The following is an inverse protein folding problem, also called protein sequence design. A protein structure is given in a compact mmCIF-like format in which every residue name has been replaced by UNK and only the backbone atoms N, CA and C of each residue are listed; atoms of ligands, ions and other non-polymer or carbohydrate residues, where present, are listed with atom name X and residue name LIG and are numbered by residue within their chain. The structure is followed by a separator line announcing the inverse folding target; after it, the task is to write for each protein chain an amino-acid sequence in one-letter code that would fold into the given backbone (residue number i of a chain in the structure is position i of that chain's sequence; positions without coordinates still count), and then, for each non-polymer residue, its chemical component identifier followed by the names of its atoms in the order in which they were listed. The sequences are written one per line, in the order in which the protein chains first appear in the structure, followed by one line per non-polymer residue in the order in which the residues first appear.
data_IF_811571679518
#
_entry.id   IF_811571679518
#
_cell.length_a   1.000
_cell.length_b   1.000
_cell.length_c   1.000
_cell.angle_alpha   90.00
_cell.angle_beta   90.00
_cell.angle_gamma   90.00
#
_symmetry.space_group_name_H-M   'P 1'
#
loop_
_entity.id
_entity.type
_entity.pdbx_description
1 polymer ?
#
# COMPACT_ATOMS: atom_id res chain seq x y z
N UNK A 1 -13.70 1.16 -18.74
CA UNK A 1 -14.08 1.92 -17.82
C UNK A 1 -12.85 3.85 -17.75
N UNK A 2 -13.91 4.50 -17.68
CA UNK A 2 -13.05 5.90 -17.86
C UNK A 2 -14.12 6.86 -16.18
N UNK A 3 -13.18 7.12 -15.75
CA UNK A 3 -13.18 7.91 -14.64
C UNK A 3 -13.03 9.07 -14.63
N UNK A 4 -14.43 9.85 -13.85
CA UNK A 4 -14.79 10.96 -14.48
C UNK A 4 -13.72 12.53 -14.15
N UNK A 5 -12.47 12.20 -13.44
CA UNK A 5 -11.44 12.89 -13.30
C UNK A 5 -10.24 12.48 -14.47
N UNK A 6 -10.66 11.75 -15.58
CA UNK A 6 -9.26 11.24 -16.56
C UNK A 6 -10.43 11.15 -17.44
N UNK A 7 -9.32 11.84 -18.91
CA UNK A 7 -9.60 11.44 -20.00
C UNK A 7 -9.47 10.64 -20.84
N UNK A 8 -9.76 9.22 -20.28
CA UNK A 8 -9.14 7.91 -20.29
C UNK A 8 -9.58 6.86 -19.85
N UNK A 9 -9.64 5.73 -20.43
CA UNK A 9 -10.11 4.26 -19.87
C UNK A 9 -8.71 3.99 -19.56
N UNK A 10 -8.11 3.10 -18.70
CA UNK A 10 -7.04 2.97 -18.20
C UNK A 10 -7.13 1.28 -18.95
N UNK A 11 -8.38 0.61 -19.39
CA UNK A 11 -8.27 -0.53 -19.93
C UNK A 11 -8.20 -0.49 -21.55
N UNK A 12 -7.94 0.42 -21.75
CA UNK A 12 -7.38 0.70 -23.28
C UNK A 12 -6.55 1.21 -23.34
N UNK A 13 -5.50 1.60 -22.66
CA UNK A 13 -3.85 1.50 -22.39
C UNK A 13 -3.36 0.76 -21.80
N UNK A 14 -3.76 -0.26 -20.84
CA UNK A 14 -3.11 -1.55 -20.53
C UNK A 14 -3.64 -2.48 -20.57
N UNK A 15 -2.24 -3.40 -21.19
CA UNK A 15 -2.87 -4.89 -21.11
C UNK A 15 -2.74 -5.61 -19.75
N UNK A 16 -4.06 -5.67 -19.62
CA UNK A 16 -4.41 -6.13 -17.73
C UNK A 16 -4.92 -7.67 -18.10
N UNK A 17 -3.63 -8.32 -17.16
CA UNK A 17 -4.13 -9.84 -17.00
C UNK A 17 -4.38 -10.07 -15.56
N UNK A 18 -5.25 -10.61 -15.30
CA UNK A 18 -5.71 -11.61 -14.38
C UNK A 18 -4.63 -13.31 -14.06
N UNK A 19 -3.67 -13.12 -13.12
CA UNK A 19 -3.13 -13.85 -12.87
C UNK A 19 -3.44 -14.67 -12.13
N UNK A 20 -4.96 -14.95 -11.52
CA UNK A 20 -5.17 -15.78 -10.71
C UNK A 20 -4.78 -15.67 -9.44
N UNK A 21 -4.97 -16.66 -8.16
CA UNK A 21 -4.22 -16.58 -6.69
C UNK A 21 -2.65 -17.65 -6.75
N UNK A 22 -2.90 -17.04 -5.75
CA UNK A 22 -0.74 -17.34 -5.25
C UNK A 22 -1.48 -18.45 -4.21
N UNK A 23 -0.97 -19.79 -4.89
CA UNK A 23 -0.79 -20.65 -3.95
C UNK A 23 0.18 -21.06 -2.49
N UNK A 24 -0.66 -20.56 -1.43
CA UNK A 24 -0.11 -20.18 -0.27
C UNK A 24 -0.75 -21.43 0.67
N UNK A 25 0.88 -22.03 1.30
CA UNK A 25 0.67 -22.73 1.72
C UNK A 25 0.08 -22.47 3.61
N UNK A 26 -0.96 -22.75 3.68
CA UNK A 26 -1.88 -22.76 5.20
C UNK A 26 -0.77 -22.40 6.44
N UNK A 27 -0.35 -22.21 6.93
CA UNK A 27 0.41 -22.19 8.60
C UNK A 27 1.80 -22.59 8.72
N UNK A 28 2.31 -22.11 7.45
CA UNK A 28 3.66 -21.88 7.30
C UNK A 28 4.03 -20.28 5.99
N UNK A 29 4.37 -19.42 7.40
CA UNK A 29 4.77 -17.80 6.36
C UNK A 29 5.87 -17.96 5.75
N UNK A 30 6.57 -18.43 6.06
CA UNK A 30 8.14 -18.69 5.22
C UNK A 30 7.92 -19.30 3.64
N UNK A 31 7.26 -20.36 4.11
CA UNK A 31 6.67 -20.80 2.55
C UNK A 31 5.45 -19.42 1.93
N UNK A 32 4.32 -19.94 2.25
CA UNK A 32 4.01 -18.53 2.04
C UNK A 32 4.49 -16.64 1.41
N UNK A 33 5.78 -16.46 1.89
CA UNK A 33 6.65 -15.65 1.50
C UNK A 33 7.38 -15.78 0.32
N UNK A 34 8.00 -17.08 0.41
CA UNK A 34 8.70 -17.42 -0.93
C UNK A 34 7.83 -17.61 -1.97
N UNK A 35 6.76 -17.95 -1.64
CA UNK A 35 5.62 -18.52 -2.73
C UNK A 35 5.28 -17.14 -3.43
N UNK A 36 4.97 -15.87 -2.59
CA UNK A 36 4.39 -14.66 -3.10
C UNK A 36 5.92 -13.88 -3.33
N UNK A 37 6.76 -13.75 -3.02
CA UNK A 37 7.90 -13.31 -3.83
C UNK A 37 8.58 -13.79 -5.25
N UNK A 38 8.23 -15.38 -5.39
CA UNK A 38 8.60 -15.56 -7.09
C UNK A 38 7.24 -15.59 -8.06
N UNK A 39 6.22 -15.18 -6.90
CA UNK A 39 5.08 -14.69 -8.09
C UNK A 39 5.35 -13.35 -8.41
N UNK A 40 5.50 -12.79 -7.50
CA UNK A 40 5.90 -10.67 -7.72
C UNK A 40 6.87 -11.20 -8.97
N UNK A 41 8.09 -11.25 -8.52
CA UNK A 41 9.57 -12.12 -9.52
C UNK A 41 9.07 -12.13 -10.95
N UNK A 42 8.30 -13.37 -11.10
CA UNK A 42 7.63 -13.77 -12.18
C UNK A 42 7.30 -12.64 -12.92
N UNK A 43 6.06 -11.81 -12.19
CA UNK A 43 5.56 -10.62 -13.29
C UNK A 43 6.63 -9.18 -13.63
N UNK A 44 7.25 -8.97 -12.38
CA UNK A 44 8.59 -8.08 -13.06
C UNK A 44 9.37 -8.56 -14.03
N UNK A 45 9.75 -9.76 -13.76
CA UNK A 45 10.21 -10.20 -14.98
C UNK A 45 9.94 -10.43 -16.41
N UNK A 46 8.94 -10.19 -16.04
CA UNK A 46 7.80 -9.71 -17.39
C UNK A 46 8.11 -8.59 -18.03
N UNK A 47 8.26 -7.63 -17.20
CA UNK A 47 8.34 -5.99 -17.70
C UNK A 47 6.65 -5.64 -17.00
N UNK A 48 6.16 -6.46 -16.48
CA UNK A 48 4.50 -6.07 -15.59
C UNK A 48 4.49 -5.14 -14.37
N UNK A 49 3.77 -4.86 -13.63
CA UNK A 49 3.63 -4.09 -13.10
C UNK A 49 2.57 -4.78 -11.97
N UNK A 50 3.14 -5.32 -10.95
CA UNK A 50 2.27 -6.28 -9.96
C UNK A 50 1.21 -5.08 -9.47
N UNK A 51 -0.38 -5.70 -9.38
CA UNK A 51 -0.87 -5.13 -9.22
C UNK A 51 -1.94 -6.26 -7.94
N UNK A 52 -1.96 -5.81 -6.40
CA UNK A 52 -2.13 -7.11 -5.73
C UNK A 52 -3.11 -6.86 -5.07
N UNK A 53 -3.74 -8.05 -4.88
CA UNK A 53 -5.24 -7.88 -3.64
C UNK A 53 -5.28 -8.57 -3.05
N UNK A 54 -4.63 -8.41 -1.71
CA UNK A 54 -5.15 -9.49 -0.72
C UNK A 54 -4.67 -9.85 0.45
N UNK A 55 -4.91 -10.44 1.25
CA UNK A 55 -4.19 -10.77 2.63
C UNK A 55 -4.17 -9.78 3.83
N UNK A 56 -3.78 -10.16 4.67
CA UNK A 56 -3.26 -9.02 5.57
C UNK A 56 -1.66 -8.20 5.53
N UNK A 57 -1.59 -7.23 5.95
CA UNK A 57 -0.13 -6.45 5.77
C UNK A 57 0.99 -7.12 5.50
N UNK A 58 0.92 -8.71 6.17
CA UNK A 58 2.30 -9.66 6.13
C UNK A 58 2.62 -9.91 4.51
N UNK A 59 1.85 -9.61 3.64
CA UNK A 59 2.02 -9.85 2.66
C UNK A 59 2.82 -9.40 1.36
N UNK A 60 3.29 -7.71 2.12
CA UNK A 60 3.51 -6.34 1.83
C UNK A 60 5.30 -7.06 1.60
N UNK A 61 5.74 -7.57 2.64
CA UNK A 61 7.17 -7.61 3.00
C UNK A 61 8.09 -8.46 1.79
N UNK A 62 7.48 -9.60 1.47
CA UNK A 62 7.78 -10.80 0.61
C UNK A 62 7.44 -9.70 -1.00
N UNK A 63 6.51 -9.06 -1.56
CA UNK A 63 6.47 -7.85 -2.71
C UNK A 63 7.37 -7.02 -2.55
N UNK A 64 7.83 -6.53 -1.64
CA UNK A 64 8.71 -5.66 -1.58
C UNK A 64 10.30 -6.06 -1.69
N UNK A 65 10.85 -7.56 -1.04
CA UNK A 65 11.91 -8.16 -1.30
C UNK A 65 11.60 -8.41 -2.96
N UNK A 66 11.07 -8.45 -3.63
CA UNK A 66 10.96 -9.03 -4.85
C UNK A 66 11.42 -7.68 -6.01
N UNK A 67 10.60 -6.94 -5.18
CA UNK A 67 10.47 -5.15 -5.77
C UNK A 67 12.00 -4.85 -6.15
N UNK A 68 12.35 -5.04 -4.46
CA UNK A 68 14.08 -4.20 -4.02
C UNK A 68 15.14 -4.98 -5.04
N UNK A 69 14.84 -6.38 -5.59
CA UNK A 69 15.86 -6.85 -6.18
C UNK A 69 16.07 -6.56 -7.96
N UNK A 70 14.84 -5.84 -8.03
CA UNK A 70 14.80 -5.70 -9.33
C UNK A 70 14.71 -4.01 -9.77
N UNK A 71 14.58 -3.36 -8.48
CA UNK A 71 14.55 -1.44 -8.75
C UNK A 71 15.53 -0.78 -7.86
N UNK A 72 16.01 -1.91 -6.93
CA UNK A 72 17.18 -1.00 -5.61
C UNK A 72 15.69 -1.01 -4.70
N UNK A 73 16.32 -0.05 -3.66
CA UNK A 73 15.88 0.33 -2.24
C UNK A 73 14.55 1.44 -3.11
N UNK A 74 13.55 1.18 -2.55
CA UNK A 74 12.18 1.96 -3.22
C UNK A 74 11.62 2.82 -2.18
N UNK A 75 11.23 3.85 -2.69
CA UNK A 75 10.68 4.76 -2.10
C UNK A 75 9.05 4.24 -1.94
N UNK A 76 8.24 4.62 -0.17
CA UNK A 76 7.17 4.11 -0.01
C UNK A 76 6.07 5.26 0.30
N UNK A 77 4.69 5.10 -0.12
CA UNK A 77 3.49 5.24 0.21
C UNK A 77 2.95 4.18 1.07
N UNK A 78 2.77 4.09 2.11
CA UNK A 78 2.13 3.45 3.06
C UNK A 78 0.57 4.57 3.74
N UNK A 79 -0.70 3.80 2.93
CA UNK A 79 -1.63 4.26 3.76
C UNK A 79 -2.57 4.11 4.63
N UNK A 80 -2.67 3.80 5.85
CA UNK A 80 -3.06 2.73 6.64
C UNK A 80 -3.62 3.49 7.74
N UNK A 81 -4.31 3.15 8.77
CA UNK A 81 -4.50 3.70 10.32
C UNK A 81 -3.39 3.45 11.26
N UNK A 82 -2.39 2.33 10.91
CA UNK A 82 -1.56 1.88 11.64
C UNK A 82 0.15 2.38 10.97
N UNK A 83 1.29 1.77 11.16
CA UNK A 83 2.54 1.97 10.83
C UNK A 83 2.73 0.78 10.51
N UNK A 84 2.63 -0.09 10.41
CA UNK A 84 2.69 -1.45 10.94
C UNK A 84 4.67 -1.71 11.01
N UNK A 85 4.90 -1.46 11.90
CA UNK A 85 6.29 -1.02 12.26
C UNK A 85 6.51 -1.19 13.67
N UNK A 86 6.53 -2.80 14.10
CA UNK A 86 6.74 -3.07 15.24
C UNK A 86 8.08 -3.88 15.48
N UNK A 87 8.49 -3.67 16.66
CA UNK A 87 9.68 -4.34 17.49
C UNK A 87 9.68 -5.98 17.38
N UNK A 88 8.67 -6.66 17.02
CA UNK A 88 8.17 -8.11 17.10
C UNK A 88 8.31 -8.70 18.71
N UNK A 89 8.05 -9.95 18.94
CA UNK A 89 8.12 -10.60 20.05
C UNK A 89 9.01 -10.99 19.92
N UNK A 90 9.58 -11.43 19.08
CA UNK A 90 10.87 -12.34 18.70
C UNK A 90 11.68 -11.70 17.44
N UNK A 91 13.24 -11.46 17.76
CA UNK A 91 13.81 -11.06 16.46
C UNK A 91 13.74 -11.78 15.32
N UNK A 92 13.80 -11.31 14.04
CA UNK A 92 12.90 -11.55 12.83
C UNK A 92 11.45 -12.12 12.97
N UNK A 93 10.66 -11.47 13.60
CA UNK A 93 8.82 -12.18 13.58
C UNK A 93 8.60 -11.76 12.55
N UNK A 94 7.98 -12.36 11.61
CA UNK A 94 7.28 -12.23 10.05
C UNK A 94 5.93 -12.01 10.48
N UNK A 95 5.31 -10.99 11.10
CA UNK A 95 3.33 -10.50 10.93
C UNK A 95 3.15 -9.15 10.36
N UNK A 96 1.89 -8.98 10.12
CA UNK A 96 1.60 -7.68 9.64
C UNK A 96 2.22 -6.51 10.33
N UNK A 97 2.47 -6.46 11.30
CA UNK A 97 2.56 -5.84 12.47
C UNK A 97 4.18 -5.48 12.64
N UNK A 98 5.38 -6.23 11.81
CA UNK A 98 6.55 -6.18 11.69
C UNK A 98 7.06 -6.03 10.56
N UNK A 99 5.69 -5.61 9.40
CA UNK A 99 6.08 -5.88 7.92
C UNK A 99 7.62 -4.50 7.59
N UNK A 100 7.10 -3.26 8.16
CA UNK A 100 7.94 -2.27 7.46
C UNK A 100 8.83 -2.02 8.57
N UNK A 101 9.27 -2.66 10.07
CA UNK A 101 10.32 -2.96 10.47
C UNK A 101 11.55 -3.85 10.08
N UNK A 102 10.93 -4.96 8.93
CA UNK A 102 12.03 -5.62 8.46
C UNK A 102 12.20 -5.24 7.50
N UNK A 103 11.11 -4.86 6.40
CA UNK A 103 11.69 -3.90 5.49
C UNK A 103 12.72 -2.91 5.22
N UNK A 104 12.65 -2.15 6.55
CA UNK A 104 14.14 -1.54 6.91
C UNK A 104 15.05 -1.76 7.27
N UNK A 105 14.86 -2.97 8.05
CA UNK A 105 16.04 -3.67 9.19
C UNK A 105 16.59 -4.52 7.09
N UNK A 106 16.38 -4.99 6.52
CA UNK A 106 16.55 -5.69 5.33
C UNK A 106 17.30 -4.36 3.84
N UNK A 107 17.12 -3.20 4.44
CA UNK A 107 17.42 -2.16 3.65
C UNK A 107 16.46 -1.96 1.70
N UNK A 108 15.13 -2.71 2.24
CA UNK A 108 14.24 -2.72 1.19
C UNK A 108 14.05 -1.47 0.68
N UNK A 109 13.73 -0.28 1.21
CA UNK A 109 13.40 0.71 1.30
C UNK A 109 14.63 2.20 1.55
N UNK A 110 14.27 3.02 0.44
CA UNK A 110 14.28 4.60 0.80
C UNK A 110 13.93 5.31 1.53
N UNK A 111 14.57 4.88 2.90
CA UNK A 111 13.91 5.97 3.76
C UNK A 111 13.92 7.08 3.74
N UNK A 112 14.38 7.85 3.38
CA UNK A 112 14.34 9.71 3.17
C UNK A 112 13.64 9.78 2.67
N UNK A 113 12.24 8.77 1.65
CA UNK A 113 11.05 8.73 0.89
C UNK A 113 10.21 7.81 1.34
N UNK A 114 10.14 7.21 2.79
CA UNK A 114 9.31 6.21 3.27
C UNK A 114 8.50 7.08 4.47
N UNK A 115 6.99 6.54 3.54
CA UNK A 115 6.26 7.64 4.20
C UNK A 115 4.88 6.76 4.83
N UNK A 116 4.43 6.77 5.95
CA UNK A 116 3.21 6.22 6.63
C UNK A 116 2.25 7.56 7.10
N UNK A 117 1.15 6.77 6.11
CA UNK A 117 -0.11 8.23 6.01
C UNK A 117 -1.81 8.02 7.06
N UNK A 118 -1.90 8.92 7.39
CA UNK A 118 -3.19 8.24 7.58
C UNK A 118 -3.58 7.73 9.36
N UNK A 119 -2.12 7.86 10.02
CA UNK A 119 -2.01 6.67 11.09
C UNK A 119 -2.41 7.50 12.18
N UNK A 120 -3.82 6.67 13.02
CA UNK A 120 -4.45 7.42 13.90
C UNK A 120 -5.07 6.49 15.03
N UNK A 121 -6.07 6.27 15.99
CA UNK A 121 -6.62 5.65 16.49
C UNK A 121 -5.42 5.25 17.85
N UNK A 122 -6.26 4.29 17.89
CA UNK A 122 -4.99 3.28 19.28
C UNK A 122 -4.14 2.33 18.98
N UNK A 123 -2.69 2.80 19.27
CA UNK A 123 -1.58 2.58 19.18
C UNK A 123 -1.02 0.92 19.47
N UNK A 124 -0.41 -0.25 19.34
CA UNK A 124 -0.81 -1.32 19.71
C UNK A 124 0.45 -1.02 20.66
N UNK A 125 1.55 -0.56 21.26
CA UNK A 125 2.38 0.06 22.22
C UNK A 125 2.46 1.62 22.13
N UNK A 126 3.37 1.86 23.27
CA UNK A 126 3.47 2.88 23.35
C UNK A 126 4.70 3.67 23.00
N UNK A 127 4.71 4.84 21.91
CA UNK A 127 5.55 5.25 21.38
C UNK A 127 5.84 4.84 19.92
N UNK A 128 4.55 4.06 19.03
CA UNK A 128 4.46 3.13 18.27
C UNK A 128 4.91 4.32 16.71
N UNK A 129 4.77 5.13 16.91
CA UNK A 129 5.22 6.50 16.31
C UNK A 129 6.20 6.97 16.11
N UNK A 130 7.20 7.16 17.23
CA UNK A 130 8.26 7.46 17.65
C UNK A 130 9.39 6.12 17.17
N UNK A 131 8.73 4.79 17.47
CA UNK A 131 9.72 4.08 16.95
C UNK A 131 9.75 3.75 15.29
N UNK A 132 8.56 3.98 14.47
CA UNK A 132 8.63 4.58 12.96
C UNK A 132 9.62 5.37 12.64
N UNK A 133 9.56 6.61 13.06
CA UNK A 133 10.26 7.95 13.01
C UNK A 133 11.75 7.31 13.42
N UNK A 134 12.19 6.41 14.73
CA UNK A 134 13.26 6.43 14.79
C UNK A 134 13.91 5.08 14.05
N UNK A 135 12.74 4.38 12.88
CA UNK A 135 13.68 3.59 11.90
C UNK A 135 13.95 4.86 10.20
N UNK A 136 13.53 6.04 10.49
CA UNK A 136 13.65 6.58 9.18
C UNK A 136 12.42 6.92 9.08
N UNK A 137 11.43 6.50 8.71
CA UNK A 137 9.83 6.47 8.33
C UNK A 137 9.30 8.44 8.34
N UNK A 138 8.48 8.86 7.75
CA UNK A 138 8.01 10.12 8.04
C UNK A 138 6.85 9.41 8.09
N UNK A 139 6.29 9.93 9.43
CA UNK A 139 4.69 9.71 9.72
C UNK A 139 3.62 10.77 9.93
N UNK A 140 2.96 10.71 8.63
CA UNK A 140 1.81 12.03 8.20
C UNK A 140 0.28 11.31 9.36
N UNK A 141 0.70 11.82 10.37
CA UNK A 141 -0.72 11.76 11.19
C UNK A 141 -2.12 11.90 10.67
N UNK A 142 -3.25 10.92 10.78
CA UNK A 142 -4.36 11.27 10.37
C UNK A 142 -4.81 12.74 10.64
N UNK A 143 -4.49 13.30 12.13
CA UNK A 143 -5.11 14.94 12.14
C UNK A 143 -3.84 15.91 11.23
N UNK A 144 -2.91 15.27 10.75
CA UNK A 144 -2.36 16.21 10.24
C UNK A 144 -2.61 16.05 8.37
N UNK A 145 -2.76 14.94 8.68
CA UNK A 145 -3.75 14.23 6.94
C UNK A 145 -4.78 15.11 6.97
N UNK A 146 -5.46 15.26 8.03
CA UNK A 146 -6.97 15.87 7.38
C UNK A 146 -7.02 17.51 7.69
N UNK A 147 -6.40 17.91 8.29
CA UNK A 147 -5.96 19.29 8.21
C UNK A 147 -5.37 19.80 7.04
N UNK A 148 -4.25 18.86 6.25
CA UNK A 148 -3.42 19.80 5.25
C UNK A 148 -4.55 19.43 3.73
N UNK A 149 -5.14 18.27 4.19
CA UNK A 149 -6.08 17.84 3.14
C UNK A 149 -5.84 16.73 1.90
N UNK A 150 -6.51 15.94 1.60
CA UNK A 150 -5.76 15.08 0.49
C UNK A 150 -4.52 15.44 -0.51
N UNK A 151 -5.08 16.18 -1.32
CA UNK A 151 -4.65 16.80 -2.53
C UNK A 151 -3.38 17.39 -2.24
N UNK A 152 -3.26 18.18 -1.18
CA UNK A 152 -1.78 18.72 -0.74
C UNK A 152 -1.09 17.56 -0.42
N UNK A 153 -1.42 16.16 0.34
CA UNK A 153 -1.23 16.08 0.63
C UNK A 153 -0.22 14.73 -0.09
N UNK A 154 -0.99 14.50 -1.01
CA UNK A 154 -0.20 13.82 -1.93
C UNK A 154 0.39 14.68 -3.06
N UNK A 155 0.37 15.69 -3.04
CA UNK A 155 1.29 16.52 -4.01
C UNK A 155 2.64 16.85 -2.76
N UNK A 156 2.49 16.82 -1.97
CA UNK A 156 3.90 16.73 -0.67
C UNK A 156 4.30 15.24 -0.82
N UNK A 157 3.82 14.16 -1.10
CA UNK A 157 4.25 12.83 -1.13
C UNK A 157 5.09 12.84 -2.56
N UNK A 158 4.41 12.77 -3.84
CA UNK A 158 4.98 13.03 -5.10
C UNK A 158 6.40 14.16 -5.21
N UNK A 159 6.29 15.53 -4.75
CA UNK A 159 7.29 16.10 -4.81
C UNK A 159 7.94 15.42 -3.90
N UNK A 160 8.29 15.20 -2.98
CA UNK A 160 9.13 13.57 -1.74
C UNK A 160 10.02 12.72 -2.37
N UNK A 161 9.20 12.34 -3.26
CA UNK A 161 9.52 11.17 -4.00
C UNK A 161 10.34 11.32 -5.29
N UNK A 162 9.87 12.34 -5.60
CA UNK A 162 10.25 12.51 -6.97
C UNK A 162 10.75 11.64 -7.97
N UNK A 163 11.70 11.59 -8.96
CA UNK A 163 11.66 10.50 -10.07
C UNK A 163 12.07 8.59 -9.73
N UNK A 164 11.86 8.22 -8.05
CA UNK A 164 12.36 7.08 -7.58
C UNK A 164 11.15 6.61 -7.93
N UNK A 165 11.69 4.69 -7.89
CA UNK A 165 10.65 3.69 -8.02
C UNK A 165 9.80 3.98 -6.93
N UNK A 166 8.70 3.54 -6.62
CA UNK A 166 7.72 3.58 -5.13
C UNK A 166 6.84 1.96 -5.07
N UNK A 167 6.88 1.86 -4.01
CA UNK A 167 5.78 0.85 -4.14
C UNK A 167 4.58 1.71 -3.08
N UNK A 168 3.55 1.59 -3.31
CA UNK A 168 1.82 1.41 -3.16
C UNK A 168 1.48 0.66 -2.18
N UNK A 169 1.26 0.59 -1.22
CA UNK A 169 1.03 -0.24 0.17
C UNK A 169 -0.54 0.83 0.72
N UNK A 170 -1.54 0.07 0.50
CA UNK A 170 -3.11 0.66 0.61
C UNK A 170 -3.56 -0.43 1.23
N UNK A 171 -3.93 -0.13 2.83
CA UNK A 171 -4.68 -0.96 4.03
C UNK A 171 -5.99 0.03 3.98
N UNK A 172 -7.12 -1.35 3.52
CA UNK A 172 -8.38 -0.80 3.58
C UNK A 172 -8.55 -0.14 4.81
N UNK A 173 -7.69 -0.41 6.27
CA UNK A 173 -8.39 0.28 7.52
C UNK A 173 -8.23 1.83 7.86
N UNK A 174 -7.65 1.77 6.30
CA UNK A 174 -7.23 3.55 6.35
C UNK A 174 -8.59 4.45 6.39
N UNK A 175 -9.47 3.87 5.76
CA UNK A 175 -11.33 4.45 5.47
C UNK A 175 -11.88 4.23 6.78
N UNK A 176 -12.47 5.37 7.26
CA UNK A 176 -13.24 4.83 8.22
C UNK A 176 -14.71 3.65 8.64
N UNK A 177 -14.89 3.09 9.20
CA UNK A 177 -15.19 1.67 9.57
C UNK A 177 -17.14 2.02 8.87
N UNK A 178 -17.09 3.05 8.88
CA UNK A 178 -18.78 3.53 8.60
C UNK A 178 -18.71 3.39 6.80
N UNK A 179 -17.82 3.57 6.13
CA UNK A 179 -17.62 3.18 4.61
C UNK A 179 -16.50 1.98 3.93
N UNK A 180 -16.04 1.01 5.11
CA UNK A 180 -14.95 0.19 5.06
C UNK A 180 -15.23 -0.46 6.00
N UNK A 181 -16.00 -1.28 6.42
CA UNK A 181 -16.39 -2.03 8.19
C UNK A 181 -15.57 -3.14 8.05
N UNK A 182 -15.29 -3.88 6.80
CA UNK A 182 -14.60 -5.15 6.61
C UNK A 182 -13.75 -5.20 6.42
N UNK A 183 -12.49 -4.70 7.87
CA UNK A 183 -11.37 -4.72 8.07
C UNK A 183 -11.47 -5.66 9.51
N UNK A 184 -9.99 -5.85 9.60
CA UNK A 184 -9.56 -6.55 10.53
C UNK A 184 -9.68 -5.73 12.17
N UNK A 185 -8.90 -4.91 11.84
CA UNK A 185 -8.68 -3.59 12.99
C UNK A 185 -9.28 -2.19 12.50
N UNK A 186 -10.17 -2.02 12.71
CA UNK A 186 -10.87 -0.79 11.91
C UNK A 186 -10.78 0.22 13.10
N UNK A 187 -10.22 1.28 12.82
CA UNK A 187 -9.97 2.65 13.51
C UNK A 187 -11.10 3.96 13.48
N UNK A 188 -11.67 4.42 14.11
CA UNK A 188 -12.62 5.12 13.52
C UNK A 188 -11.89 6.92 13.31
N UNK A 189 -12.28 7.65 12.70
CA UNK A 189 -12.01 8.55 12.51
C UNK A 189 -11.33 8.75 11.33
N UNK A 190 -11.07 7.57 10.34
CA UNK A 190 -10.77 7.47 9.09
C UNK A 190 -10.91 8.16 7.71
N UNK A 191 -10.81 8.16 6.62
CA UNK A 191 -11.31 9.17 5.82
C UNK A 191 -12.54 8.36 5.21
N UNK A 192 -12.95 9.39 4.53
CA UNK A 192 -13.91 9.11 3.64
C UNK A 192 -13.85 7.99 2.29
N UNK A 193 -14.99 7.33 1.34
CA UNK A 193 -14.73 7.09 0.76
C UNK A 193 -13.90 7.90 -0.73
N UNK A 194 -14.43 8.86 -0.35
CA UNK A 194 -14.39 10.38 -1.09
C UNK A 194 -12.83 10.95 -1.05
N UNK A 195 -12.88 11.25 0.26
CA UNK A 195 -11.36 10.99 0.29
C UNK A 195 -9.74 10.20 0.02
N UNK A 196 -9.90 8.71 0.42
CA UNK A 196 -8.91 8.41 -0.15
C UNK A 196 -8.75 8.23 -1.32
N UNK A 197 -10.25 8.25 -2.11
CA UNK A 197 -9.74 8.07 -3.69
C UNK A 197 -9.32 9.42 -4.35
N UNK A 198 -9.26 10.62 -3.41
CA UNK A 198 -8.91 12.21 -3.74
C UNK A 198 -7.07 11.72 -3.68
N UNK A 199 -7.03 11.35 -2.00
CA UNK A 199 -5.60 10.99 -2.14
C UNK A 199 -4.83 10.63 -2.58
N UNK A 200 -5.12 9.09 -3.39
CA UNK A 200 -5.03 7.90 -4.54
C UNK A 200 -4.61 9.05 -5.97
N UNK A 201 -6.07 9.69 -6.49
CA UNK A 201 -5.91 10.76 -7.35
C UNK A 201 -4.60 11.84 -7.28
N UNK A 202 -4.36 12.47 -6.66
CA UNK A 202 -3.50 13.43 -6.16
C UNK A 202 -2.02 12.79 -6.24
N UNK A 203 -1.48 11.39 -6.49
CA UNK A 203 -0.41 10.67 -6.43
C UNK A 203 0.46 10.20 -7.86
N UNK A 204 -1.15 11.32 -8.66
CA UNK A 204 -0.59 10.47 -10.45
C UNK A 204 0.66 11.31 -10.83
N UNK A 205 1.53 10.27 -11.58
CA UNK A 205 2.76 11.31 -12.04
C UNK A 205 3.93 10.90 -11.30
N UNK A 206 3.49 9.89 -10.05
CA UNK A 206 4.84 8.93 -9.21
C UNK A 206 5.21 7.82 -9.86
N UNK A 207 5.95 7.51 -10.23
CA UNK A 207 6.74 5.96 -10.81
C UNK A 207 5.76 5.11 -10.13
N UNK A 208 5.19 4.41 -9.69
CA UNK A 208 4.99 3.31 -9.16
C UNK A 208 5.32 2.10 -9.62
N UNK A 209 5.82 1.09 -8.99
CA UNK A 209 6.15 -0.66 -9.97
C UNK A 209 5.58 -1.39 -9.21
N UNK A 210 4.74 -1.26 -8.21
CA UNK A 210 3.92 -1.96 -7.44
C UNK A 210 2.90 -1.48 -6.87
N UNK A 211 1.51 -2.11 -6.89
CA UNK A 211 0.38 -1.96 -5.93
C UNK A 211 -0.08 -2.96 -5.24
N UNK A 212 0.03 -2.76 -4.30
CA UNK A 212 -0.59 -3.84 -2.91
C UNK A 212 -1.75 -3.00 -2.75
N UNK A 213 -3.11 -3.59 -2.29
CA UNK A 213 -4.36 -3.39 -1.75
C UNK A 213 -4.66 -4.26 -0.90
N UNK A 214 -4.38 -4.30 0.56
CA UNK A 214 -4.65 -5.12 1.77
C UNK A 214 -5.90 -5.05 2.59
N UNK A 215 -5.76 -6.24 3.37
CA UNK A 215 -7.04 -5.92 4.85
C UNK A 215 -8.04 -6.34 4.64
N UNK A 216 -8.52 -6.37 3.38
CA UNK A 216 -10.03 -7.18 3.15
C UNK A 216 -10.28 -7.76 3.72
N UNK A 217 -11.42 -7.88 5.16
CA UNK A 217 -11.77 -9.28 5.69
C UNK A 217 -13.35 -9.27 5.09
N UNK A 218 -13.73 -10.46 4.23
CA UNK A 218 -14.72 -10.72 3.66
C UNK A 218 -16.05 -11.06 4.87
N UNK A 219 -15.28 -12.04 6.15
CA UNK A 219 -16.21 -12.27 7.39
C UNK A 219 -16.52 -11.09 8.09
N UNK A 220 -15.84 -10.08 7.94
CA UNK A 220 -16.24 -9.06 8.73
C UNK A 220 -17.00 -7.75 7.98
N UNK A 221 -17.17 -8.11 6.81
CA UNK A 221 -17.54 -6.95 5.66
C UNK A 221 -18.95 -6.78 5.80
N UNK A 222 -19.78 -5.98 5.57
CA UNK A 222 -21.18 -5.96 5.40
C UNK A 222 -21.99 -5.29 3.94
N UNK A 223 -22.35 -6.91 3.65
CA UNK A 223 -22.73 -6.89 1.70
C UNK A 223 -21.98 -6.56 0.82
N UNK A 224 -20.69 -7.05 1.44
CA UNK A 224 -19.50 -6.51 0.19
C UNK A 224 -19.22 -5.08 -0.07
N UNK A 225 -19.47 -4.07 1.00
CA UNK A 225 -18.94 -2.83 0.69
C UNK A 225 -17.69 -2.40 0.83
N UNK A 226 -17.14 -3.02 1.50
CA UNK A 226 -15.69 -3.22 1.53
C UNK A 226 -15.03 -3.67 0.75
N UNK A 227 -15.36 -4.77 -0.20
CA UNK A 227 -14.24 -5.35 -1.30
C UNK A 227 -14.69 -4.52 -2.47
N UNK A 228 -15.83 -3.78 -2.25
CA UNK A 228 -16.58 -2.82 -3.57
C UNK A 228 -15.70 -1.57 -4.18
N UNK A 229 -15.52 -0.91 -2.10
CA UNK A 229 -14.54 -0.46 -2.23
C UNK A 229 -13.00 -0.43 -2.38
N UNK A 230 -12.54 -1.66 -2.40
CA UNK A 230 -11.41 -1.90 -2.67
C UNK A 230 -10.79 -2.33 -3.74
N UNK A 231 -12.04 -3.05 -4.95
CA UNK A 231 -12.28 -2.87 -6.20
C UNK A 231 -12.00 -1.34 -7.03
N UNK A 232 -12.59 -0.39 -6.20
CA UNK A 232 -12.65 1.06 -6.64
C UNK A 232 -11.26 1.42 -6.40
N UNK A 233 -10.74 1.70 -5.46
CA UNK A 233 -8.79 1.81 -5.28
C UNK A 233 -7.95 0.64 -6.31
N UNK A 234 -8.67 -0.26 -6.24
CA UNK A 234 -7.84 -1.15 -7.60
C UNK A 234 -7.81 -0.31 -8.99
N UNK A 235 -9.13 0.05 -9.08
CA UNK A 235 -9.37 0.54 -10.39
C UNK A 235 -8.05 1.77 -10.51
N UNK A 236 -8.26 2.57 -9.30
CA UNK A 236 -7.51 3.69 -9.16
C UNK A 236 -6.01 3.74 -9.68
N UNK A 237 -5.25 2.70 -9.21
CA UNK A 237 -3.99 2.11 -8.93
C UNK A 237 -3.91 1.82 -10.35
N UNK A 238 -4.62 1.06 -11.21
CA UNK A 238 -4.54 1.15 -12.80
C UNK A 238 -4.32 2.58 -13.24
N UNK A 239 -5.37 3.22 -13.05
CA UNK A 239 -5.06 4.45 -13.36
C UNK A 239 -3.90 5.47 -13.20
N UNK A 240 -3.36 5.23 -11.99
CA UNK A 240 -2.17 5.37 -11.45
C UNK A 240 -1.06 5.16 -12.12
N UNK A 241 -0.70 3.94 -12.59
CA UNK A 241 -0.46 3.34 -13.47
C UNK A 241 -0.15 3.96 -15.37
N UNK A 242 -1.27 3.72 -15.79
CA UNK A 242 -1.21 4.77 -17.16
C UNK A 242 -0.61 6.17 -16.64
N UNK A 243 -0.30 6.33 -15.90
CA UNK A 243 0.51 8.65 -15.30
C UNK A 243 1.42 8.29 -15.05
N UNK A 244 1.97 7.41 -14.85
CA UNK A 244 3.98 6.77 -14.73
C UNK A 244 4.51 7.65 -15.96
N UNK A 245 5.58 8.84 -15.30
CA UNK A 245 6.41 9.35 -16.36
C UNK A 245 7.47 8.35 -17.69
N UNK A 246 7.22 7.23 -17.17
CA UNK A 246 7.93 6.46 -18.28
C UNK A 246 6.79 6.01 -19.43
N UNK A 247 5.76 6.24 -19.00
CA UNK A 247 4.38 5.97 -20.42
C UNK A 247 4.30 6.88 -21.19
N UNK A 248 5.56 7.93 -21.44
CA UNK A 248 5.63 8.92 -22.38
C UNK A 248 6.71 8.99 -23.23
N UNK A 249 7.37 7.93 -23.72
CA UNK A 249 8.14 7.44 -24.78
C UNK A 249 7.86 6.61 -25.63
#
# INVERSE_FOLDING_TARGET
YQPPHADFDPLDRLNVVDCGDIDIAAGDVAVAYDSITAAVERILAAEAVPVTLGGDGSVTLPQLRAAARSHGPLALVHIDAHTDTGPGKTPGELSPSTTFTRAAEEGLLDLDRAFHVGVRGTQRFKGAIAFARNLGFEVVAGVDLFRRGMSETGTYLRERIGDRPAYLCFDMDFFDPSCAPGVCQPESGGATAREGLELLQSLAGTEFVVFDVNTVSPPQDNGGMTALLAARVLLECLALACQTKSATS
#
